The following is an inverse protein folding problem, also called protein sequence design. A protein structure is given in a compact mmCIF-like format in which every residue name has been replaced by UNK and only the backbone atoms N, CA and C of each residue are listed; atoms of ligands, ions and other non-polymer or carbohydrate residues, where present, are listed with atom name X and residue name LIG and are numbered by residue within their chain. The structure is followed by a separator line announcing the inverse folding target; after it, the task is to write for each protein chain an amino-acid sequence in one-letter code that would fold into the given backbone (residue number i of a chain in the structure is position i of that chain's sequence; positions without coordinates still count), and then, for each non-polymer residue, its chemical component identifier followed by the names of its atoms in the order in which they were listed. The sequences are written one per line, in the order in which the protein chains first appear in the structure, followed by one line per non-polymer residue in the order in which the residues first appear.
data_IF_046711666539
#
_entry.id   IF_046711666539
#
_cell.length_a   1.000
_cell.length_b   1.000
_cell.length_c   1.000
_cell.angle_alpha   90.00
_cell.angle_beta   90.00
_cell.angle_gamma   90.00
#
_symmetry.space_group_name_H-M   'P 1'
#
loop_
_entity.id
_entity.type
_entity.pdbx_description
1 polymer ?
#
# COMPACT_ATOMS: atom_id res chain seq x y z
N UNK A 1 2.59 12.74 3.13
CA UNK A 1 3.05 12.38 1.81
C UNK A 1 4.23 11.53 2.03
N UNK A 2 4.27 11.22 0.95
CA UNK A 2 5.37 10.07 0.94
C UNK A 2 6.44 10.32 -0.27
N UNK A 3 7.50 10.62 0.01
CA UNK A 3 8.90 9.95 -1.09
C UNK A 3 10.15 9.04 -0.89
N UNK A 4 10.94 9.27 -1.73
CA UNK A 4 11.85 8.19 -1.22
C UNK A 4 13.48 9.02 -1.75
N UNK A 5 13.91 8.25 -0.96
CA UNK A 5 15.34 8.80 -0.32
C UNK A 5 16.16 7.67 -1.25
N UNK A 6 17.30 8.05 -1.80
CA UNK A 6 18.32 7.25 -2.85
C UNK A 6 18.76 6.23 -1.85
N UNK A 7 18.79 6.48 -0.42
CA UNK A 7 20.13 5.70 -0.17
C UNK A 7 18.84 4.24 1.07
N UNK A 8 17.87 5.47 1.90
CA UNK A 8 17.00 4.73 2.64
C UNK A 8 15.84 4.39 2.46
N UNK A 9 15.15 3.87 1.25
CA UNK A 9 13.85 3.79 0.37
C UNK A 9 13.16 5.16 0.68
N UNK A 10 11.82 4.02 0.79
CA UNK A 10 10.65 5.14 1.04
C UNK A 10 10.28 5.39 2.42
N UNK A 11 9.94 6.38 2.77
CA UNK A 11 10.20 7.58 3.92
C UNK A 11 8.55 8.28 3.85
N UNK A 12 7.38 8.54 5.18
CA UNK A 12 6.60 9.60 5.34
C UNK A 12 7.25 10.94 6.02
N UNK A 13 6.70 12.19 5.11
CA UNK A 13 7.28 13.44 5.39
C UNK A 13 8.36 14.20 4.85
N UNK A 14 8.51 15.19 4.80
CA UNK A 14 9.67 16.32 4.12
C UNK A 14 10.38 16.07 3.69
N UNK A 15 11.50 15.35 4.63
CA UNK A 15 12.66 15.02 4.51
C UNK A 15 12.86 13.55 5.33
N UNK A 16 13.82 13.06 4.38
CA UNK A 16 14.63 11.31 5.22
C UNK A 16 14.87 11.56 6.49
N UNK A 17 14.20 10.57 7.43
CA UNK A 17 14.78 10.61 8.88
C UNK A 17 16.02 10.35 8.77
N UNK A 18 16.98 9.80 7.86
CA UNK A 18 18.48 9.34 8.38
C UNK A 18 19.04 10.58 7.47
N UNK A 19 19.16 10.67 6.06
CA UNK A 19 20.12 11.53 5.60
C UNK A 19 19.82 12.87 5.46
N UNK A 20 18.14 13.59 5.69
CA UNK A 20 18.05 14.56 5.93
C UNK A 20 17.80 15.38 4.84
N UNK A 21 18.48 14.90 3.62
CA UNK A 21 17.51 14.82 2.56
C UNK A 21 15.88 15.11 2.05
N UNK A 22 15.44 15.53 0.59
CA UNK A 22 13.93 15.92 0.86
C UNK A 22 13.78 14.71 -0.22
N UNK A 23 14.63 13.80 -0.89
CA UNK A 23 14.17 13.23 -1.66
C UNK A 23 13.49 13.08 -2.98
N UNK A 24 12.96 12.44 -3.47
CA UNK A 24 12.68 12.34 -4.94
C UNK A 24 10.58 12.38 -4.25
N UNK A 25 9.29 13.03 -4.89
CA UNK A 25 8.59 12.80 -4.68
C UNK A 25 7.87 11.87 -4.78
N UNK A 26 7.14 11.14 -4.33
CA UNK A 26 6.00 10.11 -4.95
C UNK A 26 4.30 10.19 -4.26
N UNK A 27 4.13 10.63 -3.35
CA UNK A 27 3.03 11.22 -3.39
C UNK A 27 2.35 12.20 -2.20
N UNK A 28 1.10 12.70 -2.42
CA UNK A 28 0.95 13.82 -1.66
C UNK A 28 -0.15 13.35 -0.38
N UNK A 29 0.04 14.03 0.53
CA UNK A 29 -1.01 13.41 1.60
C UNK A 29 -2.60 12.98 1.17
N UNK A 30 -3.29 14.13 0.16
CA UNK A 30 -4.20 13.81 0.06
C UNK A 30 -4.84 12.22 -0.51
N UNK A 31 -3.42 11.84 -1.73
CA UNK A 31 -3.94 10.61 -2.21
C UNK A 31 -3.75 9.83 -1.14
N UNK A 32 -2.35 9.90 -0.11
CA UNK A 32 -2.12 8.68 0.67
C UNK A 32 -2.98 8.24 1.25
N UNK A 33 -3.76 9.48 2.01
CA UNK A 33 -4.57 9.05 2.44
C UNK A 33 -6.13 8.23 1.72
N UNK A 34 -6.46 8.48 0.65
CA UNK A 34 -7.08 8.16 0.11
C UNK A 34 -6.88 6.68 -0.42
N UNK A 35 -5.57 6.33 -0.92
CA UNK A 35 -5.14 5.31 -1.34
C UNK A 35 -4.75 3.97 -0.36
N UNK A 36 -4.30 4.56 1.29
CA UNK A 36 -4.46 3.97 1.97
C UNK A 36 -5.67 3.04 2.98
N UNK A 37 -6.86 3.98 2.71
CA UNK A 37 -8.74 3.67 3.03
C UNK A 37 -8.61 2.98 2.54
N UNK A 38 -8.43 2.88 0.83
CA UNK A 38 -9.22 1.99 -0.11
C UNK A 38 -7.90 0.20 0.47
N UNK A 39 -6.85 0.36 0.35
CA UNK A 39 -5.81 -0.79 0.58
C UNK A 39 -5.82 -1.33 1.82
N UNK A 40 -6.75 -0.33 3.02
CA UNK A 40 -7.12 -1.05 4.09
C UNK A 40 -8.22 -1.77 3.93
N UNK A 41 -9.31 -1.43 3.59
CA UNK A 41 -10.52 -1.63 3.27
C UNK A 41 -10.67 -2.52 2.39
N UNK A 42 -9.89 -3.17 1.20
CA UNK A 42 -9.74 -4.19 0.42
C UNK A 42 -9.33 -5.25 1.30
N UNK A 43 -7.96 -5.25 1.65
CA UNK A 43 -7.41 -5.99 2.27
C UNK A 43 -7.91 -6.47 4.02
N UNK A 44 -8.55 -6.20 4.44
CA UNK A 44 -9.02 -6.60 5.42
C UNK A 44 -10.83 -6.74 5.65
N UNK A 45 -11.41 -6.32 4.44
CA UNK A 45 -13.09 -6.23 4.94
C UNK A 45 -13.70 -6.88 3.74
N UNK A 46 -13.28 -6.15 2.51
CA UNK A 46 -14.07 -6.09 1.03
C UNK A 46 -12.99 -6.93 -0.15
N UNK A 47 -12.76 -7.75 0.25
CA UNK A 47 -11.68 -8.12 -1.26
C UNK A 47 -12.78 -8.78 -2.43
N UNK A 48 -13.31 -9.01 -2.23
CA UNK A 48 -14.42 -9.82 -3.69
C UNK A 48 -15.20 -8.48 -4.05
N UNK A 49 -15.33 -7.15 -3.56
CA UNK A 49 -16.19 -6.37 -3.94
C UNK A 49 -15.42 -5.54 -4.86
N UNK A 50 -14.09 -5.42 -5.08
CA UNK A 50 -13.44 -5.25 -5.77
C UNK A 50 -13.16 -6.15 -6.85
N UNK A 51 -13.50 -7.11 -7.33
CA UNK A 51 -13.38 -8.30 -7.85
C UNK A 51 -11.69 -9.23 -7.37
N UNK A 52 -12.07 -9.00 -6.04
CA UNK A 52 -10.41 -10.02 -5.71
C UNK A 52 -10.49 -11.03 -5.33
N UNK A 53 -9.63 -12.16 -5.02
CA UNK A 53 -9.77 -13.64 -4.21
C UNK A 53 -8.90 -13.33 -3.09
N UNK A 54 -9.27 -13.45 -1.67
CA UNK A 54 -8.10 -13.69 -0.70
C UNK A 54 -8.24 -14.65 -0.03
N UNK A 55 -6.81 -15.54 0.02
CA UNK A 55 -6.54 -16.70 0.39
C UNK A 55 -6.39 -16.64 1.93
N UNK A 56 -6.57 -17.82 2.35
CA UNK A 56 -6.89 -18.18 3.78
C UNK A 56 -5.64 -17.47 4.90
N UNK A 57 -4.10 -17.32 4.00
CA UNK A 57 -3.68 -16.11 4.85
C UNK A 57 -3.70 -14.82 4.84
N UNK A 58 -4.76 -14.45 3.96
CA UNK A 58 -5.11 -13.04 3.55
C UNK A 58 -4.73 -12.24 2.70
N UNK A 59 -3.75 -13.37 1.47
CA UNK A 59 -3.06 -12.91 0.72
C UNK A 59 -4.07 -12.41 -0.52
N UNK A 60 -3.66 -11.33 -1.85
CA UNK A 60 -4.72 -11.49 -2.96
C UNK A 60 -3.13 -11.07 -3.59
N UNK A 61 -3.46 -11.32 -4.91
CA UNK A 61 -2.80 -11.25 -6.38
C UNK A 61 -2.65 -9.55 -6.19
N UNK A 62 -1.27 -9.06 -6.34
CA UNK A 62 -0.80 -7.70 -6.58
C UNK A 62 -1.15 -7.03 -7.83
N UNK A 63 -0.93 -7.81 -8.98
CA UNK A 63 -1.36 -7.03 -9.96
C UNK A 63 -3.09 -6.52 -10.44
N UNK A 64 -3.53 -7.90 -10.07
CA UNK A 64 -5.20 -7.86 -9.57
C UNK A 64 -5.30 -6.71 -8.62
N UNK A 65 -5.20 -6.63 -7.65
CA UNK A 65 -5.04 -5.48 -7.11
C UNK A 65 -4.87 -4.20 -7.10
N UNK A 66 -3.67 -3.88 -7.88
CA UNK A 66 -3.01 -2.90 -8.60
C UNK A 66 -4.17 -2.39 -9.54
N UNK A 67 -4.66 -3.30 -10.34
CA UNK A 67 -5.75 -3.10 -10.95
C UNK A 67 -6.90 -2.53 -10.62
N UNK A 68 -7.39 -3.41 -9.71
CA UNK A 68 -8.90 -2.45 -8.70
C UNK A 68 -8.14 -1.42 -8.13
N UNK A 69 -6.51 -0.92 -7.93
CA UNK A 69 -6.71 0.18 -7.57
C UNK A 69 -6.63 1.55 -8.49
N UNK A 70 -6.16 1.30 -9.84
CA UNK A 70 -6.19 2.10 -11.25
C UNK A 70 -7.62 2.15 -11.43
N UNK A 71 -8.56 1.11 -11.33
CA UNK A 71 -9.99 1.75 -11.64
C UNK A 71 -10.64 2.72 -10.75
N UNK A 72 -10.18 2.64 -9.53
CA UNK A 72 -10.85 3.27 -8.39
C UNK A 72 -10.07 4.73 -8.06
N UNK A 73 -8.70 4.93 -8.37
CA UNK A 73 -8.05 5.96 -8.78
C UNK A 73 -7.00 5.90 -10.13
N UNK A 74 -7.78 6.31 -10.69
CA UNK A 74 -6.85 6.57 -12.10
C UNK A 74 -5.33 7.15 -12.28
N UNK A 75 -4.93 7.85 -11.14
CA UNK A 75 -3.67 8.71 -11.09
C UNK A 75 -2.50 7.46 -10.01
N UNK A 76 -3.21 6.34 -9.52
CA UNK A 76 -2.49 5.37 -8.79
C UNK A 76 -1.69 4.57 -10.06
N UNK A 77 -0.63 4.44 -8.99
CA UNK A 77 0.70 3.48 -10.23
C UNK A 77 1.12 2.34 -9.34
N UNK A 78 1.94 1.62 -9.56
CA UNK A 78 2.73 0.31 -8.52
C UNK A 78 3.53 1.10 -7.48
N UNK A 79 4.49 2.09 -8.19
CA UNK A 79 5.16 3.07 -7.17
C UNK A 79 4.45 3.46 -6.41
N UNK A 80 3.40 3.89 -6.27
CA UNK A 80 2.72 4.40 -4.82
C UNK A 80 1.87 3.28 -3.73
N UNK A 81 1.78 2.52 -4.40
CA UNK A 81 1.28 1.03 -3.46
C UNK A 81 2.32 0.42 -2.97
N UNK A 82 3.27 0.39 -3.40
CA UNK A 82 4.95 -0.28 -3.00
C UNK A 82 5.35 0.71 -1.86
N UNK A 83 5.35 2.42 -1.95
CA UNK A 83 5.70 3.35 -1.25
C UNK A 83 4.62 3.34 0.14
N UNK A 84 3.31 2.97 -0.32
CA UNK A 84 2.60 2.71 0.87
C UNK A 84 2.63 1.85 2.34
N UNK A 85 3.14 0.62 0.89
CA UNK A 85 3.52 -0.16 1.73
C UNK A 85 4.81 -0.43 2.62
N UNK A 86 6.21 0.14 2.06
CA UNK A 86 7.72 0.28 2.38
C UNK A 86 7.39 1.27 3.48
N UNK A 87 6.76 2.48 3.30
CA UNK A 87 6.90 3.56 4.43
C UNK A 87 6.38 3.18 5.51
N UNK A 88 5.10 2.29 5.51
CA UNK A 88 4.37 1.67 7.12
C UNK A 88 5.48 1.43 8.20
N UNK A 89 5.79 2.72 9.05
CA UNK A 89 6.05 2.01 10.52
C UNK A 89 5.48 0.96 11.26
N UNK A 90 4.28 0.75 11.14
CA UNK A 90 3.11 -0.29 11.41
C UNK A 90 3.91 -1.51 11.25
N UNK A 91 3.66 -1.24 10.09
CA UNK A 91 4.09 -3.11 9.16
C UNK A 91 2.86 -3.61 9.12
N UNK A 92 1.57 -2.60 8.62
CA UNK A 92 0.08 -3.55 8.47
C UNK A 92 -0.30 -3.99 7.40
N UNK A 93 1.14 -4.04 6.46
CA UNK A 93 0.82 -4.77 5.35
C UNK A 93 1.93 -5.40 4.41
N UNK A 94 1.98 -6.46 3.77
CA UNK A 94 3.09 -6.87 3.08
C UNK A 94 2.68 -7.40 1.78
N UNK A 95 4.16 -7.45 1.11
CA UNK A 95 4.18 -7.80 -0.19
C UNK A 95 5.26 -9.14 -0.46
N UNK A 96 4.94 -9.89 -0.97
CA UNK A 96 6.06 -11.08 -1.52
C UNK A 96 5.48 -11.44 -2.38
N UNK A 97 6.60 -11.65 -3.23
CA UNK A 97 6.75 -11.75 -4.76
C UNK A 97 5.80 -11.11 -5.29
N UNK A 98 4.30 -12.00 -5.79
CA UNK A 98 3.71 -11.04 -6.32
C UNK A 98 2.09 -11.12 -5.59
N UNK A 99 2.32 -10.94 -4.22
CA UNK A 99 1.39 -11.06 -3.56
C UNK A 99 1.23 -10.28 -2.13
N UNK A 100 0.31 -9.46 -1.98
CA UNK A 100 -0.37 -8.81 -0.78
C UNK A 100 -1.21 -9.13 -0.05
N UNK A 101 -0.77 -8.64 1.43
CA UNK A 101 -1.74 -8.65 2.32
C UNK A 101 -1.92 -7.56 3.54
N UNK A 102 -2.82 -7.47 4.28
CA UNK A 102 -2.93 -6.88 5.70
C UNK A 102 -2.18 -7.95 7.07
N UNK A 103 -1.01 -7.61 7.95
CA UNK A 103 -0.72 -8.63 8.43
C UNK A 103 -1.84 -8.76 9.19
N UNK A 104 -2.65 -7.78 9.93
CA UNK A 104 -3.81 -7.74 10.96
C UNK A 104 -4.97 -7.04 10.41
N UNK A 105 -5.61 -6.98 11.21
CA UNK A 105 -7.29 -6.20 11.75
C UNK A 105 -8.46 -6.71 10.53
N UNK A 106 -7.86 -7.56 9.81
CA UNK A 106 -9.35 -8.84 9.19
C UNK A 106 -10.79 -8.67 9.50
N UNK A 107 -11.93 -8.87 8.61
CA UNK A 107 -12.71 -8.89 9.43
C UNK A 107 -13.68 -10.15 9.19
N UNK A 108 -13.30 -10.16 7.24
CA UNK A 108 -13.12 -11.50 6.67
C UNK A 108 -12.02 -12.54 7.57
N UNK A 109 -12.81 -14.09 7.49
CA UNK A 109 -12.60 -15.12 7.88
C UNK A 109 -11.11 -15.34 7.32
N UNK A 110 -9.61 -15.61 8.34
CA UNK A 110 -8.45 -15.69 7.85
C UNK A 110 -7.82 -16.66 9.13
N UNK A 111 -6.92 -17.58 8.97
CA UNK A 111 -6.58 -17.95 9.65
C UNK A 111 -5.03 -17.08 10.41
#
# INVERSE_FOLDING_TARGET
MIRKCSDDGYFRGEVCPYCKNKGKFVLDSEKEQRIGKFVSGVLRHFPNDVGLSMDKEGWVDFDGFLDATKKRYKWAKKESLISLVESDEKQRYEIISNKIRARYGHSVNVD
#
